data_IF_411865044196
#
_entry.id   IF_411865044196
#
_cell.length_a   1.000
_cell.length_b   1.000
_cell.length_c   1.000
_cell.angle_alpha   90.00
_cell.angle_beta   90.00
_cell.angle_gamma   90.00
#
_symmetry.space_group_name_H-M   'P 1'
#
loop_
_entity.id
_entity.type
_entity.pdbx_description
1 polymer ?
#
# COMPACT_ATOMS: atom_id res chain seq x y z
N UNK A 1 -20.84 11.59 14.03
CA UNK A 1 -20.00 10.86 14.40
C UNK A 1 -20.22 9.47 13.86
N UNK A 2 -19.49 8.91 13.68
CA UNK A 2 -19.50 7.39 12.93
C UNK A 2 -17.95 6.53 13.65
N UNK A 3 -17.45 6.16 14.98
CA UNK A 3 -16.50 5.98 14.97
C UNK A 3 -16.42 4.55 13.80
N UNK A 4 -15.68 4.29 12.72
CA UNK A 4 -15.32 2.89 12.03
C UNK A 4 -14.51 2.00 13.12
N UNK A 5 -14.71 1.28 13.94
CA UNK A 5 -14.33 0.42 14.91
C UNK A 5 -14.05 -1.11 13.90
N UNK A 6 -12.73 -1.42 14.50
CA UNK A 6 -12.37 -2.71 14.21
C UNK A 6 -12.05 -3.33 12.64
N UNK A 7 -11.08 -2.86 11.54
CA UNK A 7 -10.03 -3.18 10.49
C UNK A 7 -8.99 -3.87 11.99
N UNK A 8 -9.34 -4.87 12.49
CA UNK A 8 -8.58 -5.70 12.91
C UNK A 8 -6.73 -6.01 12.23
N UNK A 9 -6.11 -5.29 12.17
CA UNK A 9 -4.99 -5.72 11.05
C UNK A 9 -4.64 -6.93 10.69
N UNK A 10 -4.91 -7.19 9.68
CA UNK A 10 -4.30 -8.44 8.88
C UNK A 10 -3.07 -8.87 9.03
N UNK A 11 -3.02 -9.58 10.21
CA UNK A 11 -2.04 -9.97 10.34
C UNK A 11 -1.24 -10.67 9.26
N UNK A 12 -0.34 -9.92 8.75
CA UNK A 12 0.78 -10.17 7.11
C UNK A 12 1.60 -11.53 7.51
N UNK A 13 1.21 -12.61 6.85
CA UNK A 13 1.77 -14.01 6.46
C UNK A 13 3.26 -13.70 7.39
N UNK A 14 4.13 -12.64 6.94
CA UNK A 14 5.29 -12.42 7.11
C UNK A 14 4.96 -12.39 8.38
N UNK A 15 4.69 -11.78 9.08
CA UNK A 15 4.55 -11.02 10.38
C UNK A 15 4.52 -12.08 11.26
N UNK A 16 3.99 -12.86 10.91
CA UNK A 16 3.53 -14.59 11.86
C UNK A 16 4.70 -14.98 11.61
N UNK A 17 5.07 -15.61 10.57
CA UNK A 17 6.21 -16.47 10.28
C UNK A 17 7.20 -15.52 11.07
N UNK A 18 7.73 -14.45 11.07
CA UNK A 18 8.91 -13.83 11.63
C UNK A 18 8.42 -14.04 13.33
N UNK A 19 7.45 -13.95 13.56
CA UNK A 19 6.94 -13.88 14.89
C UNK A 19 6.97 -15.32 16.00
N UNK A 20 6.89 -16.31 14.47
CA UNK A 20 6.50 -17.27 15.36
C UNK A 20 7.64 -18.94 14.44
N UNK A 21 8.66 -19.13 15.50
CA UNK A 21 9.25 -20.08 14.68
C UNK A 21 8.79 -21.72 14.28
N UNK A 22 7.59 -21.61 15.42
CA UNK A 22 6.93 -22.73 14.82
C UNK A 22 6.39 -23.19 13.80
N UNK A 23 5.55 -22.01 13.30
CA UNK A 23 5.23 -21.41 12.21
C UNK A 23 6.26 -22.04 10.74
N UNK A 24 6.82 -21.40 10.88
CA UNK A 24 7.93 -21.66 9.87
C UNK A 24 8.91 -22.87 9.70
N UNK A 25 8.73 -23.38 11.49
CA UNK A 25 9.45 -24.99 10.80
C UNK A 25 7.91 -25.89 10.65
N UNK A 26 6.79 -25.93 10.66
CA UNK A 26 6.29 -26.21 9.93
C UNK A 26 5.17 -26.39 8.48
N UNK A 27 5.76 -24.97 7.81
CA UNK A 27 5.79 -24.54 7.00
C UNK A 27 7.34 -25.20 5.97
N UNK A 28 8.46 -25.40 6.50
CA UNK A 28 9.51 -26.29 5.92
C UNK A 28 9.32 -27.59 6.22
N UNK A 29 8.59 -28.33 7.13
CA UNK A 29 8.20 -29.63 7.01
C UNK A 29 7.40 -30.24 6.23
N UNK A 30 6.18 -29.48 5.86
CA UNK A 30 5.22 -29.55 4.81
C UNK A 30 5.72 -29.55 3.28
N UNK A 31 6.78 -28.65 3.48
CA UNK A 31 7.59 -28.45 1.96
C UNK A 31 8.03 -29.27 1.91
N UNK A 32 8.92 -29.95 2.76
CA UNK A 32 10.42 -30.46 2.66
C UNK A 32 11.67 -29.12 2.51
N UNK A 33 13.03 -30.03 2.90
CA UNK A 33 14.12 -29.44 3.12
C UNK A 33 14.81 -28.76 1.57
N UNK A 34 14.07 -29.30 0.66
CA UNK A 34 14.72 -29.25 -0.31
C UNK A 34 14.21 -28.27 -1.27
N UNK A 35 12.62 -28.02 -0.96
CA UNK A 35 11.71 -27.27 -1.27
C UNK A 35 11.92 -25.67 -0.65
N UNK A 36 12.25 -25.85 0.68
CA UNK A 36 12.95 -24.93 1.71
C UNK A 36 14.29 -24.20 1.53
N UNK A 37 14.88 -24.56 0.89
CA UNK A 37 16.32 -24.30 0.18
C UNK A 37 16.52 -23.61 -1.18
N UNK A 38 15.20 -24.14 -1.85
CA UNK A 38 15.00 -23.82 -2.99
C UNK A 38 14.31 -21.97 -3.07
N UNK A 39 13.41 -22.13 -1.86
CA UNK A 39 12.65 -21.16 -1.56
C UNK A 39 13.54 -19.79 -0.74
N UNK A 40 13.93 -20.24 0.20
CA UNK A 40 15.70 -19.63 0.68
C UNK A 40 16.28 -19.29 -0.34
N UNK A 41 16.83 -19.62 -1.39
CA UNK A 41 17.89 -19.06 -2.38
C UNK A 41 17.16 -17.90 -3.39
N UNK A 42 15.94 -18.40 -3.32
CA UNK A 42 14.84 -17.94 -4.56
C UNK A 42 14.72 -16.36 -4.05
N UNK A 43 14.36 -16.72 -2.23
CA UNK A 43 14.30 -15.32 -1.56
C UNK A 43 15.66 -14.46 -1.80
N UNK A 44 16.67 -14.83 -1.21
CA UNK A 44 17.57 -13.79 -1.20
C UNK A 44 17.79 -13.50 -2.87
N UNK A 45 18.08 -13.95 -3.30
CA UNK A 45 18.08 -13.72 -5.19
C UNK A 45 17.09 -12.65 -5.48
N UNK A 46 15.51 -12.97 -5.25
CA UNK A 46 14.85 -11.49 -5.10
C UNK A 46 15.86 -10.23 -3.93
N UNK A 47 15.57 -10.62 -2.92
CA UNK A 47 15.81 -9.71 -2.49
C UNK A 47 17.64 -8.78 -2.81
N UNK A 48 18.04 -9.60 -2.90
CA UNK A 48 19.69 -8.94 -3.62
C UNK A 48 18.99 -7.48 -4.48
N UNK A 49 18.28 -8.59 -5.87
CA UNK A 49 17.82 -7.63 -7.08
C UNK A 49 16.76 -6.27 -6.84
N UNK A 50 16.07 -7.03 -5.76
CA UNK A 50 15.10 -5.68 -5.14
C UNK A 50 15.39 -4.47 -4.82
N UNK A 51 17.32 -5.01 -3.59
CA UNK A 51 17.55 -4.06 -2.88
C UNK A 51 17.90 -2.63 -3.59
N UNK A 52 18.43 -2.53 -4.77
CA UNK A 52 18.63 -1.58 -5.79
C UNK A 52 17.17 -1.02 -6.21
N UNK A 53 16.08 -1.65 -6.46
CA UNK A 53 14.66 -1.08 -7.21
C UNK A 53 13.86 -0.52 -6.05
N UNK A 54 14.26 -0.64 -4.96
CA UNK A 54 13.07 -0.73 -3.68
C UNK A 54 12.90 0.63 -3.47
N UNK A 55 14.32 2.01 -4.00
CA UNK A 55 13.77 3.16 -3.05
C UNK A 55 13.17 3.57 -4.56
N UNK A 56 13.01 2.92 -5.44
CA UNK A 56 12.61 3.84 -6.67
C UNK A 56 11.10 3.56 -6.90
N UNK A 57 10.78 1.90 -6.18
CA UNK A 57 9.39 1.45 -6.35
C UNK A 57 8.88 1.99 -5.25
N UNK A 58 9.55 2.52 -4.06
CA UNK A 58 8.79 3.19 -3.15
C UNK A 58 8.69 4.82 -3.24
N UNK A 59 9.45 5.55 -4.14
CA UNK A 59 9.62 6.56 -4.50
C UNK A 59 8.13 6.71 -5.99
N UNK A 60 8.24 6.03 -6.10
CA UNK A 60 7.20 5.55 -7.54
C UNK A 60 5.25 5.45 -6.84
N UNK A 61 5.77 4.69 -5.81
CA UNK A 61 4.15 4.58 -5.15
C UNK A 61 3.87 5.19 -4.06
N UNK A 62 4.15 6.69 -4.01
CA UNK A 62 4.01 7.89 -3.69
C UNK A 62 3.20 8.93 -4.92
N UNK A 63 2.94 8.23 -6.16
CA UNK A 63 2.14 8.49 -6.98
C UNK A 63 0.54 9.05 -6.57
N UNK A 64 0.22 10.14 -6.78
CA UNK A 64 -0.76 10.70 -5.89
C UNK A 64 -1.92 10.60 -7.38
N UNK A 65 -3.18 10.35 -7.48
CA UNK A 65 -4.05 10.71 -8.34
C UNK A 65 -4.95 11.39 -7.81
N UNK A 66 -5.31 13.00 -8.07
CA UNK A 66 -5.91 14.12 -7.82
C UNK A 66 -6.93 14.64 -8.50
N UNK A 67 -8.18 14.63 -7.90
CA UNK A 67 -9.32 14.86 -8.52
C UNK A 67 -9.87 16.16 -7.93
N UNK A 68 -10.08 16.81 -8.64
CA UNK A 68 -10.52 18.17 -8.44
C UNK A 68 -11.95 18.25 -9.07
N UNK A 69 -12.79 18.80 -8.31
CA UNK A 69 -14.20 19.19 -8.57
C UNK A 69 -15.35 18.06 -8.46
N UNK A 70 -16.05 18.39 -8.98
CA UNK A 70 -17.68 17.09 -9.46
C UNK A 70 -18.79 17.57 -8.87
N UNK A 71 -20.03 17.41 -9.25
CA UNK A 71 -21.13 17.57 -8.62
C UNK A 71 -22.25 16.61 -8.46
N UNK A 72 -22.27 16.77 -6.78
CA UNK A 72 -23.53 15.78 -6.47
C UNK A 72 -25.17 16.52 -6.39
N UNK A 73 -25.45 15.87 -6.96
CA UNK A 73 -26.89 16.58 -7.36
C UNK A 73 -26.67 17.72 -8.17
N UNK A 74 -27.11 18.82 -7.94
CA UNK A 74 -27.14 19.95 -8.41
C UNK A 74 -25.81 20.99 -7.72
N UNK A 75 -25.15 20.79 -6.85
CA UNK A 75 -24.01 21.29 -6.23
C UNK A 75 -22.37 21.16 -6.60
N UNK A 76 -22.10 21.97 -6.90
CA UNK A 76 -20.56 21.75 -7.50
C UNK A 76 -19.76 21.94 -6.08
N UNK A 77 -18.84 20.38 -5.83
CA UNK A 77 -17.92 20.45 -4.96
C UNK A 77 -17.10 21.34 -5.12
N UNK A 78 -16.43 22.27 -4.53
CA UNK A 78 -14.91 23.01 -4.27
C UNK A 78 -14.00 22.00 -3.80
N UNK A 79 -14.14 20.40 -3.58
CA UNK A 79 -13.20 20.00 -2.97
C UNK A 79 -12.26 19.44 -3.85
N UNK A 80 -10.94 19.20 -3.55
CA UNK A 80 -9.91 18.59 -4.18
C UNK A 80 -9.66 17.18 -3.37
N UNK A 81 -9.75 15.99 -4.03
CA UNK A 81 -9.67 14.88 -3.22
C UNK A 81 -8.32 14.09 -4.18
N UNK A 82 -6.97 13.64 -3.17
CA UNK A 82 -6.22 12.84 -3.70
C UNK A 82 -5.94 11.48 -3.29
N UNK A 83 -5.85 10.78 -4.24
CA UNK A 83 -6.00 9.08 -3.91
C UNK A 83 -4.69 9.09 -4.47
N UNK A 84 -3.36 7.77 -3.02
CA UNK A 84 -2.49 7.62 -3.19
C UNK A 84 -2.86 6.30 -4.25
N UNK A 85 -2.34 5.93 -5.17
CA UNK A 85 -2.85 4.80 -6.27
C UNK A 85 -2.30 3.33 -6.04
N UNK A 86 -1.68 3.05 -5.21
CA UNK A 86 -1.02 2.07 -4.38
C UNK A 86 -1.74 1.55 -3.49
N UNK A 87 -1.81 2.59 -2.12
CA UNK A 87 -2.31 2.60 -0.92
C UNK A 87 -3.80 2.50 -0.69
N UNK A 88 -4.13 2.95 -2.15
CA UNK A 88 -5.97 3.10 -2.19
C UNK A 88 -6.76 4.30 -0.49
N UNK A 89 -5.32 5.01 -0.38
CA UNK A 89 -5.51 6.10 0.72
C UNK A 89 -5.70 7.68 0.10
N UNK A 90 -7.11 7.77 0.47
CA UNK A 90 -7.81 9.16 0.03
C UNK A 90 -7.29 10.15 1.16
N UNK A 91 -7.01 11.93 0.68
CA UNK A 91 -6.91 12.78 1.60
C UNK A 91 -7.31 13.65 1.12
N UNK A 92 -8.21 14.58 1.71
CA UNK A 92 -8.72 15.75 1.57
C UNK A 92 -7.64 17.09 1.21
N UNK A 93 -7.77 17.50 0.08
CA UNK A 93 -6.43 18.62 0.19
C UNK A 93 -7.66 19.94 0.79
N UNK A 94 -7.00 21.20 0.51
CA UNK A 94 -7.63 22.30 0.52
C UNK A 94 -8.41 23.00 -0.70
N UNK A 95 -9.14 23.38 -0.55
CA UNK A 95 -9.93 23.90 -2.02
C UNK A 95 -9.19 24.98 -2.47
N UNK A 96 -9.20 24.56 -3.80
CA UNK A 96 -8.40 25.45 -4.76
C UNK A 96 -8.91 27.21 -4.47
N UNK A 97 -8.33 28.29 -4.67
CA UNK A 97 -8.65 29.34 -4.65
C UNK A 97 -9.55 29.60 -5.34
N UNK A 98 -10.92 30.23 -5.44
CA UNK A 98 -11.65 30.70 -6.69
C UNK A 98 -10.74 31.58 -7.63
N UNK A 99 -11.36 30.57 -8.84
CA UNK A 99 -10.93 31.62 -9.81
C UNK A 99 -9.64 31.97 -10.03
N UNK A 100 -8.91 31.26 -10.91
CA UNK A 100 -7.96 31.91 -12.22
C UNK A 100 -8.89 32.47 -13.24
N UNK A 101 -9.51 34.07 -13.22
CA UNK A 101 -10.09 34.64 -14.34
C UNK A 101 -8.92 34.68 -15.24
N UNK A 102 -8.87 34.42 -16.51
CA UNK A 102 -7.43 34.40 -17.38
C UNK A 102 -8.21 35.84 -17.76
N UNK A 103 -6.81 36.87 -17.93
CA UNK A 103 -6.89 38.17 -18.30
C UNK A 103 -7.38 38.48 -19.62
#
# INVERSE_FOLDING_TARGET
GHPGSGMAGALKLVDALVALPELALTVCLHAGPSNARILCSTSEAVKRRLRGVLPAVDKASDTVAVICGGIVGTSDLAAVQAMNVFTGAWWTLPSLPANRVAP
#
